data_IF_498437181993
#
_entry.id   IF_498437181993
#
_cell.length_a   1.000
_cell.length_b   1.000
_cell.length_c   1.000
_cell.angle_alpha   90.00
_cell.angle_beta   90.00
_cell.angle_gamma   90.00
#
_symmetry.space_group_name_H-M   'P 1'
#
loop_
_entity.id
_entity.type
_entity.pdbx_description
1 polymer ?
#
# COMPACT_ATOMS: atom_id res chain seq x y z
N UNK A 1 -6.73 1.79 2.45
CA UNK A 1 -8.08 1.12 2.57
C UNK A 1 -7.66 -0.26 3.47
N UNK A 2 -8.43 -0.24 4.98
CA UNK A 2 -8.42 -1.59 5.53
C UNK A 2 -8.16 -3.23 5.01
N UNK A 3 -7.39 -3.99 5.44
CA UNK A 3 -6.94 -4.98 4.68
C UNK A 3 -8.66 -5.96 4.50
N UNK A 4 -9.50 -5.40 5.95
CA UNK A 4 -10.96 -6.22 5.87
C UNK A 4 -11.62 -5.33 6.89
N UNK A 5 -12.82 -5.53 7.29
CA UNK A 5 -13.75 -5.09 7.71
C UNK A 5 -13.55 -5.03 8.88
N UNK A 6 -12.95 -5.69 9.95
CA UNK A 6 -13.01 -5.85 11.71
C UNK A 6 -10.92 -6.18 11.83
N UNK A 7 -10.60 -6.04 12.55
CA UNK A 7 -9.48 -6.79 12.94
C UNK A 7 -8.38 -5.71 12.94
N UNK A 8 -8.42 -4.64 12.07
CA UNK A 8 -7.33 -3.97 11.42
C UNK A 8 -7.05 -2.57 12.21
N UNK A 9 -7.35 -2.27 13.52
CA UNK A 9 -7.44 -0.90 14.14
C UNK A 9 -7.14 -1.62 15.21
N UNK A 10 -6.73 -0.90 15.93
CA UNK A 10 -6.15 -0.81 17.59
C UNK A 10 -5.35 0.09 18.11
N UNK A 11 -6.29 0.91 19.12
CA UNK A 11 -5.37 2.08 19.88
C UNK A 11 -5.14 3.00 19.01
N UNK A 12 -6.05 3.55 17.65
CA UNK A 12 -4.95 4.57 16.82
C UNK A 12 -4.29 4.28 15.99
N UNK A 13 -3.97 2.76 15.69
CA UNK A 13 -3.07 1.87 14.71
C UNK A 13 -3.56 1.58 13.52
N UNK A 14 -3.28 1.18 12.57
CA UNK A 14 -3.93 0.66 11.49
C UNK A 14 -2.71 -0.25 10.54
N UNK A 15 -2.92 -1.34 10.87
CA UNK A 15 -2.58 -2.52 10.12
C UNK A 15 -3.07 -2.56 8.53
N UNK A 16 -1.91 -2.42 7.71
CA UNK A 16 -2.37 -2.42 6.33
C UNK A 16 -1.13 -3.40 5.53
N UNK A 17 -1.51 -4.06 4.77
CA UNK A 17 -0.64 -4.67 3.51
C UNK A 17 -0.81 -3.85 2.32
N UNK A 18 0.80 -3.71 2.15
CA UNK A 18 1.04 -3.08 0.96
C UNK A 18 0.89 -3.86 -0.35
N UNK A 19 0.58 -4.98 -0.51
CA UNK A 19 0.20 -5.86 -2.04
C UNK A 19 -1.24 -5.97 -1.94
N UNK A 20 -2.08 -5.53 -1.43
CA UNK A 20 -3.60 -5.45 -1.59
C UNK A 20 -4.30 -4.15 -2.40
N UNK A 21 -3.34 -3.34 -2.91
CA UNK A 21 -3.91 -2.47 -3.07
C UNK A 21 -2.82 -1.42 -4.72
N UNK A 22 -3.31 -2.74 -5.57
CA UNK A 22 -2.47 -2.43 -7.26
C UNK A 22 -3.05 -1.42 -8.38
N UNK A 23 -1.75 -0.66 -7.93
CA UNK A 23 -1.64 0.84 -8.64
C UNK A 23 -2.66 0.87 -9.74
N UNK A 24 -2.22 -0.10 -10.88
CA UNK A 24 -3.29 -0.07 -11.88
C UNK A 24 -5.06 0.08 -11.96
N UNK A 25 -5.46 -0.55 -10.65
CA UNK A 25 -6.59 -0.98 -10.55
C UNK A 25 -7.46 0.38 -9.76
N UNK A 26 -6.19 1.06 -9.16
CA UNK A 26 -6.78 2.27 -8.08
C UNK A 26 -7.01 3.50 -9.60
N UNK A 27 -5.97 3.71 -10.79
CA UNK A 27 -6.33 4.05 -11.57
C UNK A 27 -7.53 3.87 -12.68
N UNK A 28 -7.86 2.72 -12.50
CA UNK A 28 -9.50 2.11 -13.56
C UNK A 28 -10.34 2.32 -12.73
N UNK A 29 -10.08 2.57 -10.96
CA UNK A 29 -11.38 2.88 -10.13
C UNK A 29 -11.65 4.48 -10.11
N UNK A 30 -10.41 5.51 -10.15
CA UNK A 30 -10.79 6.84 -10.27
C UNK A 30 -10.84 7.09 -11.70
N UNK A 31 -10.56 6.70 -12.78
CA UNK A 31 -11.47 6.30 -14.21
C UNK A 31 -13.03 6.28 -14.29
N UNK A 32 -13.32 5.05 -13.37
CA UNK A 32 -15.09 4.67 -13.27
C UNK A 32 -15.87 4.95 -12.46
N UNK A 33 -15.06 6.04 -11.13
CA UNK A 33 -15.92 6.67 -10.19
C UNK A 33 -14.92 8.10 -10.41
N UNK A 34 -15.05 9.25 -10.71
CA UNK A 34 -14.03 10.32 -10.89
C UNK A 34 -14.41 11.27 -9.55
N UNK A 35 -15.67 11.10 -9.37
CA UNK A 35 -15.75 11.84 -7.72
C UNK A 35 -15.66 11.14 -6.80
N UNK A 36 -15.13 9.57 -6.36
CA UNK A 36 -14.55 9.01 -5.11
C UNK A 36 -12.88 9.76 -5.14
N UNK A 37 -12.53 9.54 -4.10
CA UNK A 37 -10.97 9.63 -3.74
C UNK A 37 -9.98 8.61 -4.34
N UNK A 38 -10.08 8.19 -5.17
CA UNK A 38 -9.44 6.69 -5.75
C UNK A 38 -8.22 7.08 -6.43
N UNK A 39 -8.44 8.73 -6.69
CA UNK A 39 -6.83 8.86 -6.57
C UNK A 39 -6.03 9.32 -6.15
N UNK A 40 -6.54 9.93 -4.42
CA UNK A 40 -6.01 10.19 -3.71
C UNK A 40 -5.53 9.02 -2.71
N UNK A 41 -6.58 7.77 -2.51
CA UNK A 41 -6.00 6.01 -2.53
C UNK A 41 -4.86 6.05 -3.14
N UNK A 42 -4.98 6.29 -4.36
CA UNK A 42 -3.22 5.42 -5.24
C UNK A 42 -2.12 6.63 -4.41
N UNK A 43 -2.20 7.68 -4.64
CA UNK A 43 -1.18 8.98 -4.00
C UNK A 43 -0.89 8.12 -2.45
N UNK A 44 -1.59 7.64 -1.52
CA UNK A 44 -1.52 7.16 0.04
C UNK A 44 -0.61 5.77 -0.39
N UNK A 45 -1.21 5.16 -1.68
CA UNK A 45 -0.77 3.76 -1.70
C UNK A 45 0.81 3.69 -2.14
N UNK A 46 1.15 4.38 -2.92
CA UNK A 46 2.60 4.46 -3.08
C UNK A 46 3.31 5.60 -2.06
N UNK A 47 2.74 6.67 -1.24
CA UNK A 47 3.23 6.32 -0.34
C UNK A 47 3.32 5.25 1.12
N UNK A 48 2.50 4.78 1.27
CA UNK A 48 2.79 3.85 1.85
C UNK A 48 3.60 3.00 1.54
N UNK A 49 3.39 2.15 0.41
CA UNK A 49 4.80 1.06 0.06
C UNK A 49 6.07 1.34 0.28
N UNK A 50 6.59 2.79 -0.20
CA UNK A 50 7.58 3.79 -0.26
C UNK A 50 8.34 3.48 1.08
N UNK A 51 7.43 4.60 2.14
CA UNK A 51 7.49 4.71 3.05
C UNK A 51 7.82 3.31 3.94
N UNK A 52 7.45 2.51 4.12
CA UNK A 52 7.56 0.99 4.91
C UNK A 52 8.30 0.19 4.21
N UNK A 53 8.78 0.44 3.00
CA UNK A 53 10.27 -0.25 2.44
C UNK A 53 11.55 0.65 2.32
N UNK A 54 12.14 0.93 3.92
CA UNK A 54 13.69 2.01 3.36
C UNK A 54 14.40 1.01 3.28
N UNK A 55 14.39 0.24 2.71
CA UNK A 55 15.71 -0.86 2.04
C UNK A 55 15.04 -0.90 0.26
N UNK A 56 14.25 -0.80 0.00
CA UNK A 56 13.78 -0.93 -0.96
C UNK A 56 13.01 -2.08 -1.29
N UNK A 57 12.76 -3.19 -0.10
CA UNK A 57 12.16 -4.51 0.15
C UNK A 57 10.61 -4.11 0.50
N UNK A 58 9.78 -4.28 0.15
CA UNK A 58 8.68 -4.27 1.01
C UNK A 58 7.62 -5.05 1.78
N UNK A 59 7.27 -5.18 3.19
CA UNK A 59 6.95 -5.99 4.00
C UNK A 59 5.85 -6.80 3.45
N UNK A 60 5.60 -7.59 3.87
CA UNK A 60 3.75 -8.43 4.41
C UNK A 60 2.48 -7.40 4.61
N UNK A 61 3.08 -6.87 5.94
CA UNK A 61 2.45 -6.01 6.79
C UNK A 61 2.86 -4.79 7.04
N UNK A 62 2.39 -3.47 7.40
CA UNK A 62 2.76 -2.18 8.39
C UNK A 62 2.10 -2.06 9.01
N UNK A 63 2.30 -1.04 9.88
CA UNK A 63 1.26 -0.34 10.42
C UNK A 63 1.33 1.17 10.43
N UNK A 64 0.29 1.72 10.03
CA UNK A 64 0.28 3.23 10.12
C UNK A 64 -0.21 3.54 11.81
N UNK A 65 0.95 4.74 12.48
CA UNK A 65 0.32 4.72 13.81
C UNK A 65 0.15 6.31 13.79
N UNK A 66 -0.49 6.65 13.13
CA UNK A 66 -0.83 8.44 12.83
C UNK A 66 0.07 9.66 12.45
N UNK A 67 1.15 8.78 12.22
CA UNK A 67 2.31 10.09 12.05
C UNK A 67 3.06 9.21 11.11
N UNK A 68 3.68 7.99 11.09
CA UNK A 68 4.90 6.95 10.24
C UNK A 68 4.23 5.32 9.92
N UNK A 69 4.48 4.95 8.84
CA UNK A 69 4.19 3.67 8.72
C UNK A 69 5.47 3.21 9.44
N UNK A 70 5.50 2.19 10.15
CA UNK A 70 6.37 0.83 11.29
C UNK A 70 6.08 0.04 11.03
N UNK A 71 7.34 -0.80 11.42
CA UNK A 71 7.34 -2.14 11.62
C UNK A 71 5.89 -2.90 12.72
N UNK A 72 5.16 -3.75 11.96
CA UNK A 72 3.88 -4.41 12.55
C UNK A 72 5.01 -5.04 13.64
N UNK A 73 4.47 -4.78 14.86
CA UNK A 73 4.75 -5.50 15.96
C UNK A 73 4.70 -7.12 16.18
N UNK A 74 3.79 -7.65 15.71
CA UNK A 74 2.93 -8.96 15.70
C UNK A 74 3.62 -9.94 14.63
N UNK A 75 3.58 -9.38 13.52
CA UNK A 75 4.09 -9.64 12.19
C UNK A 75 5.80 -9.80 11.10
N UNK A 76 6.51 -8.64 12.68
CA UNK A 76 7.59 -7.98 11.80
C UNK A 76 7.77 -7.36 10.80
N UNK A 77 8.89 -6.84 10.42
CA UNK A 77 9.64 -6.33 9.45
C UNK A 77 9.25 -7.31 7.72
N UNK A 78 9.04 -8.68 7.91
CA UNK A 78 9.17 -9.59 6.91
C UNK A 78 8.42 -9.61 5.38
N UNK A 79 9.24 -8.88 4.57
CA UNK A 79 8.61 -10.08 2.89
C UNK A 79 8.35 -11.15 2.69
N UNK A 80 7.33 -11.99 2.45
CA UNK A 80 7.45 -13.07 1.68
C UNK A 80 6.31 -13.10 0.61
N UNK A 81 5.44 -14.04 1.18
CA UNK A 81 3.91 -14.16 -0.17
C UNK A 81 3.18 -13.21 -0.42
N UNK A 82 3.47 -12.51 0.84
CA UNK A 82 1.91 -11.57 0.52
C UNK A 82 2.90 -10.25 0.00
N UNK A 83 3.96 -9.84 0.73
CA UNK A 83 4.93 -8.52 -0.37
C UNK A 83 5.55 -8.74 -1.39
N UNK A 84 5.58 -10.52 -2.18
CA UNK A 84 6.12 -10.55 -3.58
C UNK A 84 5.28 -9.62 -4.63
N UNK A 85 3.62 -9.49 -4.20
CA UNK A 85 2.72 -9.38 -5.65
C UNK A 85 2.92 -7.78 -5.09
N UNK A 86 3.37 -6.69 -4.53
CA UNK A 86 3.91 -6.02 -4.37
C UNK A 86 4.90 -5.30 -6.22
N UNK A 87 5.82 -6.24 -6.18
CA UNK A 87 6.62 -6.08 -7.15
C UNK A 87 6.50 -6.27 -8.61
N UNK A 88 5.44 -7.28 -8.55
CA UNK A 88 4.07 -7.69 -9.54
C UNK A 88 3.60 -6.25 -10.03
N UNK A 89 2.77 -5.97 -8.85
CA UNK A 89 1.95 -4.85 -9.28
C UNK A 89 2.86 -3.54 -9.89
N UNK A 90 4.17 -3.27 -9.25
CA UNK A 90 4.91 -2.36 -9.75
C UNK A 90 5.64 -2.49 -11.32
N UNK A 91 5.77 -3.53 -11.25
CA UNK A 91 6.07 -4.38 -13.25
C UNK A 91 5.18 -4.07 -14.04
N UNK A 92 3.79 -4.16 -13.73
CA UNK A 92 2.91 -4.02 -14.38
C UNK A 92 2.09 -2.81 -15.10
N UNK A 93 2.55 -1.57 -13.93
CA UNK A 93 2.15 -0.22 -13.42
C UNK A 93 2.69 0.47 -14.89
N UNK A 94 1.98 1.14 -16.02
CA UNK A 94 2.34 2.02 -17.03
C UNK A 94 3.47 2.82 -16.50
N UNK A 95 4.65 2.50 -17.84
CA UNK A 95 5.87 3.19 -17.60
C UNK A 95 5.51 4.84 -17.42
N UNK A 96 4.79 5.22 -18.15
CA UNK A 96 3.90 6.53 -18.24
C UNK A 96 3.68 7.14 -16.75
N UNK A 97 2.60 6.48 -16.05
CA UNK A 97 2.53 6.76 -14.34
C UNK A 97 3.26 7.14 -13.64
N UNK A 98 2.67 8.99 -13.49
CA UNK A 98 3.90 9.40 -12.41
C UNK A 98 4.30 8.99 -11.06
N UNK A 99 2.97 8.29 -10.64
CA UNK A 99 3.37 7.78 -9.02
C UNK A 99 4.25 6.40 -9.34
N UNK A 100 4.64 5.50 -10.87
CA UNK A 100 5.43 4.33 -10.66
C UNK A 100 6.59 4.23 -10.10
N UNK A 101 7.49 5.63 -10.32
CA UNK A 101 8.80 5.98 -9.53
C UNK A 101 8.85 5.52 -8.73
N UNK A 102 7.91 5.74 -7.61
CA UNK A 102 7.80 5.62 -6.13
C UNK A 102 7.81 4.03 -5.76
N UNK A 103 7.06 2.84 -6.81
CA UNK A 103 6.93 2.18 -6.07
C UNK A 103 7.92 1.11 -5.99
#
# INVERSE_FOLDING_TARGET
MLPGARGFVHGGRWRLNPSYLPLPLLRRFAAADPQGDWGGMAARTARMIRDSAPAGLAPDWTVWNGQAFVVDGEKGGVGSYDAIRVYLWAGMTAAGDPLRAGL
#
